data_IF_422804410268
#
_entry.id   IF_422804410268
#
_cell.length_a   1.000
_cell.length_b   1.000
_cell.length_c   1.000
_cell.angle_alpha   90.00
_cell.angle_beta   90.00
_cell.angle_gamma   90.00
#
_symmetry.space_group_name_H-M   'P 1'
#
loop_
_entity.id
_entity.type
_entity.pdbx_description
1 polymer ?
#
# COMPACT_ATOMS: atom_id res chain seq x y z
N UNK A 1 16.56 13.44 2.74
CA UNK A 1 15.06 12.64 2.90
C UNK A 1 14.80 12.59 1.71
N UNK A 2 15.29 13.07 0.55
CA UNK A 2 14.49 12.35 -0.81
C UNK A 2 15.65 11.48 -1.33
N UNK A 3 17.11 11.51 -0.43
CA UNK A 3 18.00 10.24 -1.37
C UNK A 3 17.03 8.86 -1.29
N UNK A 4 16.74 8.76 -0.21
CA UNK A 4 15.73 7.41 -0.01
C UNK A 4 15.33 7.05 -1.44
N UNK A 5 14.21 8.00 -1.76
CA UNK A 5 13.75 7.74 -2.88
C UNK A 5 14.54 7.35 -4.73
N UNK A 6 15.96 7.78 -4.26
CA UNK A 6 16.83 7.78 -5.58
C UNK A 6 16.59 6.65 -6.00
N UNK A 7 17.23 5.39 -5.13
CA UNK A 7 17.58 4.12 -4.91
C UNK A 7 16.18 3.68 -5.67
N UNK A 8 16.04 3.00 -6.65
CA UNK A 8 14.60 2.56 -7.21
C UNK A 8 14.20 1.04 -6.35
N UNK A 9 15.77 0.31 -6.06
CA UNK A 9 15.53 -0.80 -4.82
C UNK A 9 14.93 -0.23 -3.67
N UNK A 10 15.12 0.52 -3.20
CA UNK A 10 14.42 1.56 -1.88
C UNK A 10 13.30 1.21 -1.86
N UNK A 11 12.81 2.18 -3.04
CA UNK A 11 11.20 2.48 -3.77
C UNK A 11 10.23 1.42 -3.77
N UNK A 12 10.94 0.28 -4.33
CA UNK A 12 10.62 -1.25 -4.27
C UNK A 12 10.11 -1.95 -2.87
N UNK A 13 10.96 -1.52 -1.94
CA UNK A 13 11.07 -2.34 -0.39
C UNK A 13 9.88 -1.74 0.04
N UNK A 14 10.08 -0.27 0.18
CA UNK A 14 8.78 0.79 0.62
C UNK A 14 7.55 0.21 -0.09
N UNK A 15 7.61 0.14 -1.41
CA UNK A 15 6.06 -0.05 -2.05
C UNK A 15 5.59 -1.76 -1.31
N UNK A 16 6.96 -2.94 -1.63
CA UNK A 16 6.10 -3.98 -0.72
C UNK A 16 5.25 -4.05 0.43
N UNK A 17 5.91 -2.95 1.39
CA UNK A 17 5.42 -2.83 3.10
C UNK A 17 4.22 -1.64 3.24
N UNK A 18 3.91 -0.82 2.15
CA UNK A 18 2.89 -0.20 1.84
C UNK A 18 1.64 -1.20 0.74
N UNK A 19 2.03 -1.99 0.52
CA UNK A 19 1.01 -3.14 -0.02
C UNK A 19 0.38 -3.89 1.12
N UNK A 20 1.62 -4.24 1.61
CA UNK A 20 1.24 -5.55 2.83
C UNK A 20 0.21 -4.76 3.87
N UNK A 21 0.96 -3.14 4.36
CA UNK A 21 -0.07 -2.42 5.38
C UNK A 21 -1.55 -2.41 4.70
N UNK A 22 -1.50 -1.89 3.55
CA UNK A 22 -3.02 -1.54 2.31
C UNK A 22 -3.87 -2.63 2.55
N UNK A 23 -3.22 -3.99 2.17
CA UNK A 23 -3.77 -5.20 2.44
C UNK A 23 -4.13 -5.52 3.68
N UNK A 24 -3.43 -5.37 5.03
CA UNK A 24 -3.75 -5.98 6.44
C UNK A 24 -4.75 -4.38 6.75
N UNK A 25 -4.80 -3.62 6.39
CA UNK A 25 -5.79 -2.44 6.73
C UNK A 25 -7.32 -2.90 6.20
N UNK A 26 -7.12 -3.29 4.75
CA UNK A 26 -7.74 -3.19 4.55
C UNK A 26 -9.26 -4.53 4.88
N UNK A 27 -8.51 -5.81 5.01
CA UNK A 27 -8.91 -6.86 5.81
C UNK A 27 -9.45 -6.63 7.08
N UNK A 28 -8.86 -5.77 7.69
CA UNK A 28 -9.19 -5.54 9.18
C UNK A 28 -10.50 -4.88 9.09
N UNK A 29 -10.76 -3.58 8.11
CA UNK A 29 -11.54 -2.99 7.98
C UNK A 29 -12.84 -3.72 7.61
N UNK A 30 -12.42 -4.82 6.46
CA UNK A 30 -13.56 -5.30 5.90
C UNK A 30 -14.39 -6.69 6.95
N UNK A 31 -13.58 -6.77 7.72
CA UNK A 31 -14.07 -8.14 8.94
C UNK A 31 -14.60 -6.85 10.28
N UNK A 32 -14.44 -5.88 10.24
CA UNK A 32 -15.06 -5.12 11.28
C UNK A 32 -16.15 -4.27 11.07
N UNK A 33 -16.40 -3.82 9.63
CA UNK A 33 -17.23 -2.93 9.00
C UNK A 33 -18.37 -4.21 8.49
N UNK A 34 -18.25 -5.41 7.98
CA UNK A 34 -19.09 -5.83 7.50
C UNK A 34 -19.56 -7.51 7.52
N UNK A 35 -18.16 -7.98 8.52
CA UNK A 35 -18.23 -9.89 9.03
C UNK A 35 -18.52 -9.84 10.45
N UNK A 36 -18.13 -8.62 11.22
CA UNK A 36 -18.96 -8.39 12.60
C UNK A 36 -19.64 -8.23 12.96
N UNK A 37 -20.68 -9.21 13.45
CA UNK A 37 -22.32 -8.86 13.96
C UNK A 37 -22.07 -8.47 15.41
N UNK A 38 -21.12 -7.83 15.99
CA UNK A 38 -21.50 -7.41 17.19
C UNK A 38 -21.58 -6.31 17.57
N UNK A 39 -22.27 -5.87 18.10
CA UNK A 39 -22.81 -4.74 18.96
C UNK A 39 -21.45 -3.38 18.93
N UNK A 40 -20.90 -2.81 18.27
CA UNK A 40 -19.77 -1.87 17.49
C UNK A 40 -20.45 -0.62 18.06
N UNK A 41 -20.20 0.73 19.01
CA UNK A 41 -20.77 2.01 18.78
C UNK A 41 -20.55 2.63 17.90
N UNK A 42 -20.93 3.79 17.56
CA UNK A 42 -20.92 4.11 15.51
C UNK A 42 -19.95 4.34 15.56
N UNK A 43 -19.07 5.33 16.57
CA UNK A 43 -17.53 5.58 15.93
C UNK A 43 -16.63 4.38 15.93
N UNK A 44 -16.87 3.61 15.88
CA UNK A 44 -16.09 2.17 15.98
C UNK A 44 -16.42 1.47 14.66
N UNK A 45 -17.86 1.59 14.54
CA UNK A 45 -18.34 1.55 12.67
C UNK A 45 -17.70 2.35 11.98
N UNK A 46 -17.78 3.51 12.35
CA UNK A 46 -17.18 4.46 11.25
C UNK A 46 -16.09 4.29 10.80
N UNK A 47 -15.04 3.94 11.62
CA UNK A 47 -13.78 3.71 12.05
C UNK A 47 -13.65 2.61 10.94
N UNK A 48 -14.01 1.09 11.37
CA UNK A 48 -14.08 0.45 10.51
C UNK A 48 -14.15 0.94 9.23
N UNK A 49 -15.55 1.29 8.69
CA UNK A 49 -15.43 1.68 7.30
C UNK A 49 -14.37 2.43 6.87
N UNK A 50 -14.10 3.51 7.23
CA UNK A 50 -13.11 4.48 7.14
C UNK A 50 -11.41 3.39 6.70
N UNK A 51 -11.13 2.46 7.45
CA UNK A 51 -10.19 1.42 6.89
C UNK A 51 -10.77 0.39 5.45
N UNK A 52 -11.95 0.87 5.26
CA UNK A 52 -12.20 0.37 3.83
C UNK A 52 -12.09 1.19 2.77
N UNK A 53 -11.73 2.43 3.22
CA UNK A 53 -10.99 3.41 1.96
C UNK A 53 -9.48 3.68 2.36
N UNK A 54 -9.11 3.60 3.47
CA UNK A 54 -7.63 3.74 3.55
C UNK A 54 -7.15 2.59 2.72
N UNK A 55 -7.32 1.61 2.96
CA UNK A 55 -6.41 -0.14 2.56
C UNK A 55 -6.60 0.29 1.43
N UNK A 56 -7.32 0.25 0.63
CA UNK A 56 -7.49 0.08 -0.93
C UNK A 56 -6.43 1.84 -1.41
N UNK A 57 -6.43 2.56 -0.69
CA UNK A 57 -5.63 4.04 -1.44
C UNK A 57 -4.44 3.80 -1.18
N UNK A 58 -4.15 2.68 0.33
CA UNK A 58 -2.79 2.08 0.35
C UNK A 58 -2.52 1.65 -0.79
N UNK A 59 -3.16 0.39 -1.22
CA UNK A 59 -2.87 -0.37 -1.98
C UNK A 59 -2.55 0.07 -3.49
N UNK A 60 -3.36 1.26 -4.07
CA UNK A 60 -3.43 1.94 -4.80
C UNK A 60 -2.06 2.65 -5.32
N UNK A 61 -1.60 3.46 -3.98
CA UNK A 61 -0.29 4.27 -4.11
C UNK A 61 0.91 3.21 -3.91
N UNK A 62 0.83 2.45 -3.02
CA UNK A 62 1.64 1.11 -3.23
C UNK A 62 2.36 0.50 -4.30
N UNK A 63 1.28 0.39 -4.99
CA UNK A 63 1.21 -0.34 -6.72
C UNK A 63 1.72 0.74 -7.44
N UNK A 64 1.63 1.69 -7.86
CA UNK A 64 2.15 2.66 -8.28
C UNK A 64 3.74 2.66 -8.37
N UNK A 65 3.19 2.88 -6.91
CA UNK A 65 5.02 3.00 -6.41
C UNK A 65 5.91 1.43 -6.79
N UNK A 66 5.46 0.41 -6.77
CA UNK A 66 6.17 -1.03 -7.47
C UNK A 66 6.53 -0.65 -9.01
N UNK A 67 5.51 -0.18 -9.85
CA UNK A 67 5.49 0.14 -11.22
C UNK A 67 6.63 1.14 -11.25
N UNK A 68 7.08 2.16 -10.98
CA UNK A 68 7.98 3.30 -10.74
C UNK A 68 8.98 2.52 -10.60
N UNK A 69 9.19 1.52 -9.73
CA UNK A 69 10.60 1.30 -9.40
C UNK A 69 10.94 0.44 -10.58
N UNK A 70 10.28 -0.77 -10.43
CA UNK A 70 10.12 -1.83 -11.92
C UNK A 70 10.71 -1.21 -13.22
N UNK A 71 10.16 0.07 -13.08
CA UNK A 71 10.19 0.68 -14.50
C UNK A 71 12.11 2.06 -14.22
N UNK A 72 12.23 1.95 -13.46
CA UNK A 72 13.68 2.79 -13.09
C UNK A 72 14.41 1.12 -13.39
N UNK A 73 14.42 0.38 -12.55
CA UNK A 73 15.53 -0.89 -12.67
C UNK A 73 15.32 -1.16 -13.57
N UNK A 74 14.59 -1.42 -14.58
CA UNK A 74 14.17 -1.90 -16.00
C UNK A 74 15.54 -0.72 -17.49
N UNK A 75 14.94 0.13 -17.11
CA UNK A 75 15.59 1.41 -17.88
C UNK A 75 17.21 1.18 -17.46
N UNK A 76 17.39 1.31 -15.76
CA UNK A 76 18.93 1.31 -15.94
C UNK A 76 19.95 0.33 -16.06
N UNK A 77 19.00 -1.16 -15.77
CA UNK A 77 20.13 -2.13 -16.93
C UNK A 77 19.89 -1.90 -18.54
N UNK A 78 19.07 -1.82 -18.79
CA UNK A 78 19.36 -1.23 -20.74
C UNK A 78 20.35 -0.49 -20.64
N UNK A 79 20.65 0.74 -19.86
CA UNK A 79 21.71 1.64 -20.37
C UNK A 79 23.38 1.67 -19.86
N UNK A 80 23.21 -0.11 -18.94
CA UNK A 80 24.69 -0.86 -18.34
C UNK A 80 25.07 -1.49 -19.81
N UNK A 81 23.99 -2.13 -20.24
CA UNK A 81 24.48 -2.77 -21.46
C UNK A 81 24.64 -2.21 -23.14
N UNK A 82 24.29 -1.23 -22.99
CA UNK A 82 24.82 -0.61 -24.46
C UNK A 82 25.71 0.47 -24.22
#
# INVERSE_FOLDING_TARGET
MFDFFSNPQNVLHLSSKVLGAGLALLLIGIYGAYLYGGHLPIVALVSMHAMTIIGPTLLKIGYVMRLLAQHRLATHHVGVVA
#
